data_IF_811997058541
#
_entry.id   IF_811997058541
#
_cell.length_a   1.000
_cell.length_b   1.000
_cell.length_c   1.000
_cell.angle_alpha   90.00
_cell.angle_beta   90.00
_cell.angle_gamma   90.00
#
_symmetry.space_group_name_H-M   'P 1'
#
loop_
_entity.id
_entity.type
_entity.pdbx_description
1 polymer ?
#
# COMPACT_ATOMS: atom_id res chain seq x y z
N UNK A 1 4.35 -0.64 -10.90
CA UNK A 1 3.41 -2.22 -10.80
C UNK A 1 4.05 -3.33 -12.26
N UNK A 2 4.51 -4.65 -11.69
CA UNK A 2 4.68 -5.31 -13.05
C UNK A 2 3.92 -4.89 -14.32
N UNK A 3 4.45 -4.65 -15.10
CA UNK A 3 3.61 -4.37 -16.71
C UNK A 3 2.96 -5.78 -17.02
N UNK A 4 1.63 -6.01 -17.23
CA UNK A 4 0.61 -6.70 -17.36
C UNK A 4 1.47 -7.73 -18.49
N UNK A 5 2.36 -7.62 -19.52
CA UNK A 5 3.15 -7.96 -20.45
C UNK A 5 3.96 -9.24 -19.56
N UNK A 6 4.61 -8.59 -18.78
CA UNK A 6 5.42 -10.07 -17.73
C UNK A 6 4.84 -10.95 -18.02
N UNK A 7 3.93 -11.02 -16.90
CA UNK A 7 2.57 -12.16 -16.82
C UNK A 7 2.37 -12.97 -17.82
N UNK A 8 2.34 -12.38 -18.93
CA UNK A 8 1.32 -12.73 -20.31
C UNK A 8 2.67 -13.87 -20.67
N UNK A 9 3.88 -13.03 -20.87
CA UNK A 9 4.50 -13.67 -21.73
C UNK A 9 5.60 -14.92 -20.49
N UNK A 10 5.54 -14.70 -19.37
CA UNK A 10 5.97 -15.64 -18.74
C UNK A 10 5.03 -17.15 -18.86
N UNK A 11 3.36 -16.59 -19.06
CA UNK A 11 2.68 -18.18 -18.95
C UNK A 11 2.91 -18.49 -20.43
N UNK A 12 2.71 -17.57 -21.57
CA UNK A 12 3.10 -18.53 -22.62
C UNK A 12 4.63 -18.61 -23.16
N UNK A 13 5.36 -18.65 -22.54
CA UNK A 13 6.70 -19.08 -22.36
C UNK A 13 7.16 -19.89 -22.15
N UNK A 14 6.59 -20.44 -20.50
CA UNK A 14 6.32 -21.24 -19.89
C UNK A 14 5.73 -22.80 -20.66
N UNK A 15 5.01 -22.33 -21.07
CA UNK A 15 3.79 -23.56 -21.72
C UNK A 15 4.27 -23.82 -23.72
N UNK A 16 4.68 -23.06 -24.41
CA UNK A 16 5.85 -22.75 -25.29
C UNK A 16 7.11 -23.86 -24.91
N UNK A 17 7.23 -23.82 -23.85
CA UNK A 17 8.77 -24.91 -23.36
C UNK A 17 8.62 -25.97 -23.42
N UNK A 18 6.93 -26.35 -22.28
CA UNK A 18 6.60 -27.45 -21.64
C UNK A 18 6.07 -27.90 -22.74
N UNK A 19 5.37 -27.72 -23.66
CA UNK A 19 4.58 -28.75 -25.07
C UNK A 19 5.51 -28.71 -26.37
N UNK A 20 6.55 -28.01 -26.20
CA UNK A 20 7.21 -28.40 -27.77
C UNK A 20 8.08 -29.40 -27.90
N UNK A 21 8.83 -29.91 -28.16
CA UNK A 21 10.04 -30.84 -28.41
C UNK A 21 11.04 -30.09 -29.45
N UNK A 22 12.34 -30.55 -29.26
CA UNK A 22 13.52 -29.85 -30.32
C UNK A 22 13.86 -28.37 -30.67
N UNK A 23 14.47 -27.79 -31.16
CA UNK A 23 14.91 -26.54 -31.32
C UNK A 23 14.08 -25.18 -30.44
N UNK A 24 12.63 -25.55 -31.26
CA UNK A 24 11.60 -24.59 -31.06
C UNK A 24 11.62 -24.27 -29.36
N UNK A 25 11.55 -25.15 -28.79
CA UNK A 25 11.95 -25.13 -26.64
C UNK A 25 12.78 -23.97 -26.36
N UNK A 26 13.45 -23.84 -27.27
CA UNK A 26 14.55 -22.81 -26.93
C UNK A 26 14.18 -21.56 -27.01
N UNK A 27 13.08 -20.86 -27.64
CA UNK A 27 12.11 -19.73 -27.86
C UNK A 27 11.37 -19.79 -26.43
N UNK A 28 10.50 -20.90 -25.97
CA UNK A 28 10.22 -20.92 -24.87
C UNK A 28 11.16 -20.13 -23.90
N UNK A 29 11.86 -21.15 -23.14
CA UNK A 29 13.43 -20.42 -22.87
C UNK A 29 13.70 -19.35 -22.72
N UNK A 30 14.21 -18.37 -23.81
CA UNK A 30 14.24 -17.04 -24.26
C UNK A 30 13.25 -16.20 -23.73
N UNK A 31 12.11 -16.53 -23.86
CA UNK A 31 10.86 -16.24 -23.49
C UNK A 31 10.88 -15.89 -21.86
N UNK A 32 10.81 -17.08 -20.82
CA UNK A 32 11.33 -17.09 -19.69
C UNK A 32 12.15 -16.08 -19.13
N UNK A 33 13.74 -16.20 -19.63
CA UNK A 33 14.68 -15.24 -19.24
C UNK A 33 13.82 -14.07 -19.38
N UNK A 34 13.38 -13.36 -20.33
CA UNK A 34 12.91 -11.92 -20.82
C UNK A 34 12.12 -11.62 -19.81
N UNK A 35 11.17 -12.62 -19.42
CA UNK A 35 10.03 -12.48 -18.39
C UNK A 35 10.64 -12.35 -16.88
N UNK A 36 11.59 -13.08 -16.76
CA UNK A 36 12.39 -13.07 -15.45
C UNK A 36 12.91 -11.68 -15.62
N UNK A 37 13.96 -11.23 -16.04
CA UNK A 37 14.38 -10.03 -16.24
C UNK A 37 13.36 -8.82 -16.15
N UNK A 38 12.41 -8.66 -16.76
CA UNK A 38 11.77 -7.74 -16.88
C UNK A 38 10.78 -7.75 -15.64
N UNK A 39 10.39 -8.77 -14.45
CA UNK A 39 10.08 -9.02 -13.08
C UNK A 39 11.18 -8.40 -12.69
N UNK A 40 12.66 -8.75 -12.68
CA UNK A 40 13.47 -8.43 -12.25
C UNK A 40 13.35 -6.92 -11.68
N UNK A 41 13.33 -6.07 -13.31
CA UNK A 41 13.60 -4.39 -13.36
C UNK A 41 12.32 -3.62 -12.84
N UNK A 42 11.37 -4.32 -12.02
CA UNK A 42 10.32 -3.71 -11.54
C UNK A 42 10.59 -3.55 -10.24
N UNK A 43 10.45 -1.80 -10.40
CA UNK A 43 10.60 -1.10 -9.41
C UNK A 43 9.31 -1.13 -8.03
N UNK A 44 9.99 -1.40 -6.68
CA UNK A 44 9.06 -1.57 -5.79
C UNK A 44 8.77 -0.44 -5.44
N UNK A 45 7.23 -0.15 -4.53
CA UNK A 45 7.18 0.96 -3.95
C UNK A 45 8.02 1.73 -3.04
N UNK A 46 8.43 2.85 -2.96
CA UNK A 46 9.01 3.60 -2.09
C UNK A 46 8.42 3.77 -1.05
N UNK A 47 6.70 4.54 -0.81
CA UNK A 47 6.38 4.51 0.48
C UNK A 47 5.12 3.67 0.09
N UNK A 48 4.20 2.78 1.24
CA UNK A 48 3.23 2.16 1.29
C UNK A 48 2.64 2.19 2.40
N UNK A 49 1.13 3.10 2.94
CA UNK A 49 -0.15 3.38 3.84
C UNK A 49 -0.66 2.74 3.84
N UNK A 50 -0.67 2.26 4.40
CA UNK A 50 -1.77 0.93 5.02
C UNK A 50 -3.36 1.55 4.63
N UNK A 51 -4.69 0.57 4.65
CA UNK A 51 -5.95 1.09 4.35
C UNK A 51 -5.94 1.87 6.14
N UNK A 52 -6.69 3.33 5.87
CA UNK A 52 -7.20 4.17 7.22
C UNK A 52 -5.37 4.31 7.71
N UNK A 53 -3.87 4.35 7.35
CA UNK A 53 -3.02 4.81 7.82
C UNK A 53 -2.84 4.20 9.09
N UNK A 54 -2.85 3.00 9.44
CA UNK A 54 -2.97 2.33 11.03
C UNK A 54 -1.09 2.24 10.70
N UNK A 55 -0.63 1.72 9.18
CA UNK A 55 0.91 1.70 9.37
C UNK A 55 0.94 2.06 8.00
N UNK A 56 2.89 2.39 7.92
CA UNK A 56 3.28 3.11 6.98
C UNK A 56 4.60 2.13 6.77
N UNK A 57 5.20 1.91 5.76
CA UNK A 57 6.14 1.22 5.09
C UNK A 57 7.42 2.01 4.03
N UNK A 58 8.33 2.35 4.82
CA UNK A 58 9.09 3.33 3.64
C UNK A 58 10.33 2.23 3.03
N UNK A 59 10.69 2.16 2.14
CA UNK A 59 11.58 1.06 1.55
C UNK A 59 13.40 1.64 1.62
N UNK A 60 13.98 0.67 2.19
CA UNK A 60 15.30 1.20 2.48
C UNK A 60 16.68 0.42 2.22
N UNK A 61 17.73 0.67 2.30
CA UNK A 61 19.21 -0.50 1.55
C UNK A 61 19.18 -1.16 2.76
N UNK A 62 17.99 -1.16 3.77
CA UNK A 62 18.55 -2.66 4.54
C UNK A 62 17.07 -3.37 4.64
N UNK A 63 16.12 -2.92 4.14
CA UNK A 63 14.72 -3.85 4.18
C UNK A 63 13.84 -2.58 4.26
N UNK A 64 12.29 -3.00 4.22
CA UNK A 64 11.37 -1.84 4.55
C UNK A 64 11.34 -1.80 6.06
N UNK A 65 11.63 -0.61 6.11
CA UNK A 65 11.53 0.22 7.31
C UNK A 65 9.61 0.56 7.56
N UNK A 66 9.47 0.07 8.81
CA UNK A 66 8.21 0.31 9.01
C UNK A 66 7.71 1.22 10.54
N UNK A 67 6.80 1.74 10.36
CA UNK A 67 6.46 3.04 11.60
C UNK A 67 6.10 3.07 12.61
N UNK A 68 5.57 1.48 13.17
CA UNK A 68 5.46 0.99 14.48
C UNK A 68 6.16 -0.66 14.50
N UNK A 69 6.21 -1.11 15.75
CA UNK A 69 7.25 -1.73 15.89
C UNK A 69 5.97 -3.10 16.40
N UNK A 70 4.81 -2.70 16.63
CA UNK A 70 3.19 -4.01 16.56
C UNK A 70 2.29 -3.06 16.63
N UNK A 71 0.92 -3.76 15.98
CA UNK A 71 -0.31 -3.44 15.74
C UNK A 71 -0.44 -3.35 13.76
N UNK A 72 -1.33 -3.79 13.44
CA UNK A 72 -1.73 -4.12 12.20
C UNK A 72 -0.29 -4.65 11.44
N UNK A 73 -0.44 -6.23 12.22
CA UNK A 73 0.60 -7.09 11.76
C UNK A 73 0.55 -8.36 10.61
N UNK A 74 -0.96 -8.02 10.48
CA UNK A 74 -1.46 -8.88 8.97
C UNK A 74 -0.87 -7.97 7.98
N UNK A 75 -1.16 -6.85 7.72
CA UNK A 75 -1.07 -5.62 6.75
C UNK A 75 0.83 -5.52 6.92
N UNK A 76 1.78 -5.64 7.58
CA UNK A 76 3.09 -5.78 8.18
C UNK A 76 3.85 -7.27 7.48
N UNK A 77 3.34 -8.09 7.74
CA UNK A 77 3.25 -9.36 7.45
C UNK A 77 3.33 -9.75 5.72
N UNK A 78 2.65 -8.97 5.43
CA UNK A 78 1.97 -9.16 4.17
C UNK A 78 3.15 -8.56 3.26
N UNK A 79 3.55 -7.19 3.74
CA UNK A 79 4.42 -6.51 2.70
C UNK A 79 5.66 -6.99 2.73
N UNK A 80 6.32 -7.13 4.17
CA UNK A 80 7.58 -8.00 4.26
C UNK A 80 7.20 -9.47 3.18
N UNK A 81 6.45 -10.59 3.14
CA UNK A 81 6.62 -11.71 2.66
C UNK A 81 6.71 -10.89 1.34
N UNK A 82 6.19 -9.98 0.87
CA UNK A 82 6.15 -9.61 -0.73
C UNK A 82 7.36 -8.82 -1.13
N UNK A 83 8.14 -8.49 0.01
CA UNK A 83 9.22 -7.52 -0.15
C UNK A 83 10.53 -8.89 0.02
N UNK A 84 9.96 -10.34 -0.09
CA UNK A 84 10.98 -11.33 0.30
C UNK A 84 11.57 -11.44 1.81
N UNK A 85 11.55 -10.40 2.76
CA UNK A 85 12.18 -10.34 3.93
C UNK A 85 11.74 -11.13 5.03
N UNK A 86 12.52 -12.25 5.66
CA UNK A 86 11.73 -13.03 6.70
C UNK A 86 11.84 -12.53 8.30
N UNK A 87 12.07 -11.07 8.14
CA UNK A 87 11.86 -10.43 9.36
C UNK A 87 10.66 -10.00 9.96
N UNK A 88 10.90 -9.94 11.30
CA UNK A 88 9.84 -9.79 12.57
C UNK A 88 9.47 -8.09 12.28
N UNK A 89 8.26 -7.87 12.51
CA UNK A 89 7.67 -6.39 12.39
C UNK A 89 8.42 -5.34 13.31
N UNK A 90 9.08 -5.52 14.40
CA UNK A 90 9.86 -5.45 15.52
C UNK A 90 10.99 -4.80 14.73
N UNK A 91 12.01 -6.19 14.17
CA UNK A 91 12.89 -5.42 13.60
C UNK A 91 12.98 -4.53 12.46
N UNK A 92 11.83 -4.63 11.53
CA UNK A 92 11.28 -3.84 10.57
C UNK A 92 11.42 -2.87 11.13
N UNK A 93 10.70 -2.30 12.19
CA UNK A 93 10.68 -1.05 12.78
C UNK A 93 11.95 -0.21 13.22
N UNK A 94 13.31 -1.15 13.90
CA UNK A 94 14.33 -0.87 13.74
C UNK A 94 14.80 -0.19 12.77
N UNK A 95 15.22 -0.24 11.73
CA UNK A 95 15.12 0.36 10.08
C UNK A 95 14.32 1.59 10.06
N UNK A 96 13.36 1.84 10.70
CA UNK A 96 12.44 3.63 10.80
C UNK A 96 13.46 3.99 11.88
N UNK A 97 13.69 3.51 12.81
CA UNK A 97 14.22 4.72 14.16
C UNK A 97 16.02 4.62 13.91
N UNK A 98 16.17 3.74 13.10
CA UNK A 98 17.87 4.25 12.66
C UNK A 98 17.72 5.10 11.70
N UNK A 99 16.90 5.23 10.49
CA UNK A 99 17.34 5.85 9.54
C UNK A 99 16.04 7.20 9.18
N UNK A 100 15.24 7.06 10.08
CA UNK A 100 14.42 8.15 9.90
C UNK A 100 14.00 8.58 8.46
N UNK A 101 12.91 8.33 7.90
CA UNK A 101 12.42 8.80 6.30
C UNK A 101 12.69 10.03 6.30
N UNK A 102 13.15 11.07 6.21
CA UNK A 102 13.21 12.18 6.08
C UNK A 102 12.61 13.21 5.74
N UNK A 103 11.40 12.54 5.00
CA UNK A 103 10.02 13.25 4.53
C UNK A 103 8.75 12.56 4.73
N UNK A 104 8.85 11.33 5.49
CA UNK A 104 7.73 10.45 5.90
C UNK A 104 7.27 10.72 7.35
N UNK A 105 6.39 11.58 7.79
CA UNK A 105 5.61 11.12 8.89
C UNK A 105 4.62 10.23 9.34
N UNK A 106 4.92 9.59 10.39
CA UNK A 106 3.51 9.21 10.81
C UNK A 106 2.79 9.20 12.32
N UNK A 107 1.73 10.10 12.22
CA UNK A 107 0.66 9.98 13.94
C UNK A 107 0.13 9.16 13.93
N UNK A 108 0.43 8.34 14.54
CA UNK A 108 -0.50 7.58 15.07
C UNK A 108 -1.01 7.24 16.84
N UNK A 109 -0.63 8.13 17.13
CA UNK A 109 -1.02 8.09 18.94
C UNK A 109 -1.10 9.61 19.37
N UNK A 110 -2.03 10.13 20.04
CA UNK A 110 -2.75 11.10 20.89
C UNK A 110 -1.69 11.41 21.84
N UNK A 111 -1.00 10.46 22.27
CA UNK A 111 0.20 11.30 23.45
C UNK A 111 1.39 11.14 22.58
N UNK A 112 1.98 10.51 21.50
CA UNK A 112 3.45 11.06 20.76
C UNK A 112 2.74 11.77 19.46
N UNK A 113 2.23 12.60 19.01
CA UNK A 113 2.09 13.55 18.00
C UNK A 113 1.19 14.69 18.43
N UNK A 114 2.35 15.88 18.05
CA UNK A 114 1.84 17.05 18.50
C UNK A 114 0.56 17.52 17.88
N UNK A 115 -0.22 18.49 18.46
CA UNK A 115 -1.71 18.90 18.48
C UNK A 115 -1.42 19.70 16.76
N UNK A 116 -0.45 20.50 16.61
CA UNK A 116 0.06 21.47 15.65
C UNK A 116 1.27 21.74 15.05
N UNK A 117 1.45 21.13 13.63
CA UNK A 117 2.61 20.42 12.94
C UNK A 117 2.77 22.20 12.06
N UNK A 118 3.39 22.42 11.38
CA UNK A 118 3.96 23.07 10.50
C UNK A 118 4.76 22.06 9.55
N UNK A 119 4.09 22.22 8.30
CA UNK A 119 5.12 21.48 7.18
C UNK A 119 5.52 21.84 6.39
N UNK A 120 6.64 21.30 5.62
CA UNK A 120 7.05 21.80 4.19
C UNK A 120 6.75 21.01 3.28
N UNK A 121 7.04 21.86 1.97
CA UNK A 121 6.78 20.94 0.70
C UNK A 121 7.29 20.11 0.05
N UNK A 122 7.24 18.60 0.02
CA UNK A 122 7.62 17.71 -0.44
C UNK A 122 7.30 16.65 0.96
N UNK A 123 6.87 17.27 2.19
CA UNK A 123 6.65 16.31 3.08
C UNK A 123 5.31 15.16 3.27
N UNK A 124 5.57 14.39 3.88
CA UNK A 124 3.77 13.20 3.75
C UNK A 124 3.68 12.53 4.65
N UNK A 125 3.08 13.47 5.50
CA UNK A 125 2.26 13.03 6.50
C UNK A 125 0.78 12.51 6.94
N UNK A 126 1.17 11.06 7.08
CA UNK A 126 -0.10 9.95 7.56
C UNK A 126 -0.57 10.46 8.86
N UNK A 127 -1.43 11.00 9.28
CA UNK A 127 -2.30 10.86 10.73
C UNK A 127 -3.49 10.59 11.03
N UNK A 128 -3.64 9.56 11.39
CA UNK A 128 -5.05 9.17 11.91
C UNK A 128 -5.76 9.64 13.27
N UNK A 129 -4.62 10.50 13.85
CA UNK A 129 -5.18 11.57 14.65
C UNK A 129 -5.61 12.97 14.90
N UNK A 130 -6.51 13.34 15.18
CA UNK A 130 -6.89 14.69 15.24
C UNK A 130 -5.94 15.52 15.40
N UNK A 131 -5.22 16.14 14.54
CA UNK A 131 -4.16 17.26 14.24
C UNK A 131 -4.25 18.42 13.30
N UNK A 132 -4.14 19.70 13.69
CA UNK A 132 -3.52 20.65 12.50
C UNK A 132 -2.39 20.71 11.95
N UNK A 133 -2.23 20.19 10.75
CA UNK A 133 -1.25 20.37 10.57
C UNK A 133 -1.30 21.61 9.24
N UNK A 134 -0.69 22.34 8.94
CA UNK A 134 -0.37 23.96 8.23
C UNK A 134 1.25 23.84 7.48
N UNK A 135 0.44 24.01 6.11
CA UNK A 135 1.81 24.01 5.27
C UNK A 135 1.18 23.22 3.82
N UNK A 136 2.65 23.89 3.14
CA UNK A 136 2.37 23.33 1.34
C UNK A 136 2.93 21.75 1.42
N UNK A 137 2.02 20.70 2.69
CA UNK A 137 2.41 19.43 2.22
C UNK A 137 1.57 18.27 1.86
N UNK A 138 2.00 16.78 1.74
CA UNK A 138 0.60 16.35 1.69
C UNK A 138 0.17 15.22 2.60
N UNK A 139 -1.36 15.45 2.94
CA UNK A 139 -1.72 15.27 4.20
C UNK A 139 -2.44 14.06 3.67
N UNK A 140 -2.46 13.09 4.58
CA UNK A 140 -3.40 11.65 4.52
C UNK A 140 -3.89 11.04 5.69
N UNK A 141 -5.12 11.59 6.02
CA UNK A 141 -6.31 11.64 7.15
C UNK A 141 -6.43 10.20 7.14
N UNK A 142 -7.29 9.53 7.86
CA UNK A 142 -8.18 8.67 7.93
C UNK A 142 -9.21 8.36 7.07
N UNK A 143 -10.00 9.42 7.50
CA UNK A 143 -11.38 9.82 6.22
C UNK A 143 -10.49 9.89 4.66
N UNK A 144 -9.37 10.14 4.35
CA UNK A 144 -8.82 9.98 3.30
C UNK A 144 -8.87 9.00 2.60
N UNK A 145 -7.88 7.99 3.71
CA UNK A 145 -8.17 6.39 3.67
C UNK A 145 -8.93 5.87 3.29
N UNK A 146 -9.66 5.56 3.94
CA UNK A 146 -11.22 5.32 4.43
C UNK A 146 -12.05 5.41 2.94
N UNK A 147 -11.44 6.21 1.95
CA UNK A 147 -12.11 6.53 0.58
C UNK A 147 -11.68 5.74 -0.33
N UNK A 148 -9.98 6.33 -0.26
CA UNK A 148 -8.96 5.70 -1.34
C UNK A 148 -8.43 4.67 -0.98
N UNK A 149 -8.64 3.68 0.13
CA UNK A 149 -7.89 2.30 0.96
C UNK A 149 -6.58 2.95 0.61
N UNK A 150 -5.58 1.73 0.24
CA UNK A 150 -4.14 1.97 0.68
C UNK A 150 -3.51 2.43 -0.49
N UNK A 151 -2.24 3.22 -0.22
CA UNK A 151 -1.81 4.09 -0.99
C UNK A 151 -0.28 3.47 -1.45
N UNK A 152 -0.03 3.56 -2.60
CA UNK A 152 1.43 3.40 -2.81
C UNK A 152 2.39 4.40 -3.55
N UNK A 153 3.19 4.61 -3.13
CA UNK A 153 4.17 6.06 -4.09
C UNK A 153 5.02 5.78 -4.59
N UNK A 154 5.59 6.39 -5.61
CA UNK A 154 6.96 5.75 -6.05
C UNK A 154 7.46 7.26 -5.94
N UNK A 155 8.65 7.64 -5.75
CA UNK A 155 9.32 8.28 -5.92
C UNK A 155 10.45 8.68 -7.42
N UNK A 156 10.09 9.52 -8.22
CA UNK A 156 11.20 9.65 -9.46
C UNK A 156 12.48 9.98 -9.26
N UNK A 157 13.16 9.83 -10.64
CA UNK A 157 14.57 10.95 -10.30
C UNK A 157 14.67 12.05 -10.53
N UNK A 158 14.09 12.85 -9.74
CA UNK A 158 13.65 14.21 -10.05
C UNK A 158 12.91 14.67 -8.76
N UNK A 159 12.59 13.89 -7.65
CA UNK A 159 11.70 13.77 -6.91
C UNK A 159 10.55 14.05 -6.97
N UNK A 160 9.97 13.78 -8.00
CA UNK A 160 8.20 13.75 -8.97
C UNK A 160 7.38 12.50 -8.36
N UNK A 161 6.56 12.70 -7.42
CA UNK A 161 5.88 11.70 -6.91
C UNK A 161 5.05 10.96 -7.55
N UNK A 162 4.94 9.81 -8.05
CA UNK A 162 4.10 9.22 -8.49
C UNK A 162 3.35 8.41 -7.40
N UNK A 163 2.18 8.80 -7.47
CA UNK A 163 0.71 7.91 -6.38
C UNK A 163 0.24 6.95 -7.24
N UNK A 164 0.04 5.95 -6.69
CA UNK A 164 -1.10 4.91 -7.14
C UNK A 164 -1.70 4.84 -6.08
N UNK A 165 -2.57 4.91 -6.06
CA UNK A 165 -4.04 4.28 -5.01
C UNK A 165 -4.34 2.77 -5.16
N UNK A 166 -3.29 1.78 -4.52
CA UNK A 166 -3.37 -0.03 -5.00
C UNK A 166 -4.68 -0.60 -4.60
N UNK A 167 -5.54 0.22 -3.96
CA UNK A 167 -7.03 -0.08 -4.16
C UNK A 167 -7.49 0.53 -5.45
N UNK A 168 -7.77 -0.92 -6.39
CA UNK A 168 -8.66 -0.17 -7.47
C UNK A 168 -9.79 0.63 -6.54
N UNK A 169 -10.46 1.58 -6.89
CA UNK A 169 -11.61 2.39 -6.49
C UNK A 169 -12.60 1.21 -5.77
N UNK A 170 -12.71 2.08 -4.34
CA UNK A 170 -13.77 1.03 -3.16
C UNK A 170 -15.17 1.81 -4.17
N UNK A 171 -15.34 2.31 -4.83
CA UNK A 171 -16.32 2.92 -5.71
C UNK A 171 -16.87 1.55 -6.77
N UNK A 172 -15.62 0.85 -7.27
CA UNK A 172 -15.83 -0.46 -8.07
C UNK A 172 -16.81 -1.17 -7.02
N UNK A 173 -17.96 -1.12 -6.93
CA UNK A 173 -18.65 -1.73 -6.23
C UNK A 173 -18.35 -3.66 -6.59
N UNK A 174 -17.73 -4.28 -5.63
CA UNK A 174 -17.56 -6.01 -5.69
C UNK A 174 -18.83 -6.26 -5.59
N UNK A 175 -18.43 -7.42 -6.66
CA UNK A 175 -20.43 -7.93 -7.12
C UNK A 175 -20.98 -8.96 -5.99
N UNK A 176 -20.16 -9.06 -5.48
CA UNK A 176 -20.47 -9.76 -3.73
C UNK A 176 -20.24 -8.80 -2.51
N UNK A 177 -20.05 -7.26 -2.80
CA UNK A 177 -20.35 -6.71 -1.60
C UNK A 177 -21.47 -6.09 -1.55
N UNK A 178 -22.44 -6.29 -0.40
CA UNK A 178 -23.86 -5.84 -0.34
C UNK A 178 -23.68 -4.16 -1.18
N UNK A 179 -24.67 -3.78 -1.96
CA UNK A 179 -24.81 -2.46 -1.80
C UNK A 179 -25.04 -1.36 -1.38
N UNK A 180 -24.36 -0.21 -0.99
CA UNK A 180 -24.12 0.66 0.37
C UNK A 180 -25.59 1.11 0.52
N UNK A 181 -25.90 0.77 1.51
CA UNK A 181 -27.98 1.00 1.48
C UNK A 181 -27.43 1.90 2.98
N UNK A 182 -27.59 3.17 2.31
CA UNK A 182 -28.01 4.35 3.37
C UNK A 182 -28.43 3.48 4.85
N UNK A 183 -27.96 3.86 6.03
CA UNK A 183 -28.47 3.59 7.23
C UNK A 183 -29.91 4.80 7.04
N UNK A 184 -31.26 4.04 6.89
CA UNK A 184 -32.69 4.86 7.25
C UNK A 184 -32.59 3.85 8.41
N UNK A 185 -32.71 4.67 9.48
CA UNK A 185 -32.66 4.48 11.00
C UNK A 185 -33.98 4.21 11.09
N UNK A 186 -34.27 2.59 11.34
CA UNK A 186 -36.13 2.35 11.15
C UNK A 186 -36.32 3.17 12.85
N UNK A 187 -36.95 4.06 12.99
CA UNK A 187 -37.78 4.52 14.13
C UNK A 187 -38.93 3.95 14.09
N UNK A 188 -39.19 2.56 15.52
CA UNK A 188 -40.22 2.03 15.32
C UNK A 188 -41.09 3.15 16.20
N UNK A 189 -42.28 3.17 15.34
CA UNK A 189 -43.31 4.40 16.12
C UNK A 189 -44.36 2.94 16.41
N UNK A 190 -44.04 3.15 18.22
CA UNK A 190 -44.99 2.39 18.77
C UNK A 190 -46.17 3.57 18.99
N UNK A 191 -47.39 3.29 18.33
CA UNK A 191 -48.91 3.88 18.44
C UNK A 191 -49.77 2.58 18.10
N UNK A 192 -50.89 2.96 18.65
CA UNK A 192 -52.04 2.01 19.01
C UNK A 192 -52.07 1.05 20.07
N UNK A 193 -52.78 0.91 20.72
CA UNK A 193 -54.24 1.35 21.38
C UNK A 193 -55.06 0.50 21.54
N UNK A 194 -55.81 0.77 22.60
CA UNK A 194 -57.09 -0.16 23.14
C UNK A 194 -57.33 -1.23 22.97
N UNK A 195 -57.67 -2.75 23.52
CA UNK A 195 -59.35 -3.04 24.21
C UNK A 195 -58.95 -3.86 25.20
#
# INVERSE_FOLDING_TARGET
MPKTWVLTLAMVAVLQFSLWQGQLRILGLFGICAAGIGWYQTQRPDVLISDRGSLVGVITPEGRALSKPKGAGFVARLWLENDGEKTSQSSAHSHWAIQKPPLVFHHWSKRNSPRKIHCKSNEIHVSIVPQEIIGDCVIYREKDLDRTGAIAIWRGQNGEIKKLDVTLSRQKTRLWSPLGGSRLVARALYSIGAY
#
